data_IF_414985869804
#
_entry.id   IF_414985869804
#
_cell.length_a   1.000
_cell.length_b   1.000
_cell.length_c   1.000
_cell.angle_alpha   90.00
_cell.angle_beta   90.00
_cell.angle_gamma   90.00
#
_symmetry.space_group_name_H-M   'P 1'
#
loop_
_entity.id
_entity.type
_entity.pdbx_description
1 polymer ?
#
# COMPACT_ATOMS: atom_id res chain seq x y z
N UNK A 1 -16.08 12.97 -24.09
CA UNK A 1 -14.80 13.07 -23.57
C UNK A 1 -13.43 12.22 -25.66
N UNK A 2 -12.68 13.25 -25.01
CA UNK A 2 -11.77 12.89 -26.66
C UNK A 2 -10.46 12.30 -26.23
N UNK A 3 -10.32 11.72 -24.84
CA UNK A 3 -9.18 11.42 -23.94
C UNK A 3 -8.42 12.49 -24.07
N UNK A 4 -8.46 14.00 -23.95
CA UNK A 4 -7.03 14.67 -23.34
C UNK A 4 -7.22 15.07 -22.28
N UNK A 5 -6.67 15.74 -21.65
CA UNK A 5 -5.80 16.05 -20.31
C UNK A 5 -6.17 14.76 -19.50
N UNK A 6 -5.50 13.49 -19.35
CA UNK A 6 -5.60 12.98 -18.81
C UNK A 6 -4.59 13.32 -17.52
N UNK A 7 -5.07 13.12 -16.37
CA UNK A 7 -4.67 13.48 -14.89
C UNK A 7 -4.85 12.59 -13.77
N UNK A 8 -4.02 12.09 -13.10
CA UNK A 8 -3.64 11.10 -12.04
C UNK A 8 -4.13 11.92 -10.95
N UNK A 9 -5.44 11.54 -10.11
CA UNK A 9 -5.73 12.53 -9.25
C UNK A 9 -5.09 11.90 -7.70
N UNK A 10 -5.10 10.62 -7.54
CA UNK A 10 -4.34 10.13 -6.44
C UNK A 10 -3.08 10.46 -6.33
N UNK A 11 -2.58 10.56 -5.26
CA UNK A 11 -1.08 11.09 -5.21
C UNK A 11 -0.83 10.31 -4.17
N UNK A 12 1.05 10.08 -3.96
CA UNK A 12 1.85 9.03 -3.22
C UNK A 12 2.04 7.92 -4.15
N UNK A 13 2.94 6.91 -3.57
CA UNK A 13 3.09 5.21 -3.90
C UNK A 13 2.43 4.70 -2.54
N UNK A 14 1.52 4.36 -2.59
CA UNK A 14 -0.04 3.53 -2.69
C UNK A 14 -0.73 2.79 -3.44
N UNK A 15 -1.65 1.91 -2.58
CA UNK A 15 -2.29 1.49 -3.45
C UNK A 15 -3.65 2.13 -2.96
N UNK A 16 -4.27 2.66 -4.01
CA UNK A 16 -5.40 3.27 -4.21
C UNK A 16 -6.74 2.48 -4.87
N UNK A 17 -8.05 2.75 -3.70
CA UNK A 17 -9.69 1.82 -4.07
C UNK A 17 -10.27 3.20 -4.30
N UNK A 18 -10.85 3.27 -5.14
CA UNK A 18 -11.45 4.79 -5.14
C UNK A 18 -12.92 4.24 -5.61
N UNK A 19 -13.68 4.56 -4.76
CA UNK A 19 -15.05 5.08 -4.92
C UNK A 19 -15.53 6.76 -5.47
N UNK A 20 -15.98 6.73 -7.27
CA UNK A 20 -16.44 8.33 -7.45
C UNK A 20 -18.18 8.03 -7.09
N UNK A 21 -18.76 9.50 -6.94
CA UNK A 21 -20.08 9.75 -7.02
C UNK A 21 -20.37 9.97 -8.35
N UNK A 22 -22.10 9.65 -8.50
CA UNK A 22 -22.64 9.82 -9.69
C UNK A 22 -22.26 11.39 -10.08
N UNK A 23 -22.43 12.15 -10.14
CA UNK A 23 -22.27 13.27 -10.76
C UNK A 23 -20.45 13.80 -10.73
N UNK A 24 -19.36 12.67 -10.55
CA UNK A 24 -17.86 12.73 -10.51
C UNK A 24 -17.55 14.58 -9.92
N UNK A 25 -18.06 14.59 -8.81
CA UNK A 25 -17.74 15.83 -7.84
C UNK A 25 -16.69 15.40 -6.98
N UNK A 26 -16.69 14.02 -6.23
CA UNK A 26 -16.01 13.54 -5.16
C UNK A 26 -15.51 12.10 -5.42
N UNK A 27 -14.52 12.22 -4.62
CA UNK A 27 -13.62 10.70 -5.06
C UNK A 27 -13.63 10.64 -3.60
N UNK A 28 -13.86 9.35 -2.88
CA UNK A 28 -14.01 8.44 -1.65
C UNK A 28 -12.04 7.87 -1.92
N UNK A 29 -11.31 8.47 -1.66
CA UNK A 29 -10.01 7.47 -1.79
C UNK A 29 -9.52 6.50 -0.57
N UNK A 30 -9.96 5.48 -0.39
CA UNK A 30 -9.31 4.67 0.39
C UNK A 30 -7.56 4.36 0.02
N UNK A 31 -6.67 4.32 0.49
CA UNK A 31 -5.25 4.68 0.18
C UNK A 31 -4.14 3.56 1.26
N UNK A 32 -3.81 2.57 0.95
CA UNK A 32 -2.95 1.76 1.76
C UNK A 32 -1.50 1.24 1.43
N UNK A 33 -0.59 1.05 2.19
CA UNK A 33 0.69 0.54 1.86
C UNK A 33 0.90 -0.34 2.86
N UNK A 34 1.86 -1.43 2.79
CA UNK A 34 1.94 -2.47 4.01
C UNK A 34 2.87 -1.90 4.54
N UNK A 35 3.71 -0.76 4.79
CA UNK A 35 4.08 -0.12 5.89
C UNK A 35 3.86 1.21 6.57
N UNK A 36 2.03 1.40 6.27
CA UNK A 36 1.48 2.54 6.56
C UNK A 36 -0.23 2.08 7.45
N UNK A 37 -0.60 2.71 7.95
CA UNK A 37 -2.00 2.36 8.42
C UNK A 37 -2.81 2.74 7.15
N UNK A 38 -3.84 2.31 6.94
CA UNK A 38 -5.04 2.56 5.96
C UNK A 38 -5.88 3.38 6.49
N UNK A 39 -6.15 4.67 5.26
CA UNK A 39 -6.35 5.77 5.33
C UNK A 39 -7.44 6.25 4.50
N UNK A 40 -8.76 6.97 4.94
CA UNK A 40 -9.83 7.10 3.77
C UNK A 40 -10.08 8.56 3.94
N UNK A 41 -10.17 9.12 2.52
CA UNK A 41 -10.11 10.03 2.30
C UNK A 41 -11.39 10.79 1.52
N UNK A 42 -12.18 12.52 1.49
CA UNK A 42 -12.48 12.50 -0.13
C UNK A 42 -11.79 13.74 -0.32
N UNK A 43 -12.14 13.37 -1.79
CA UNK A 43 -10.71 14.00 -2.68
C UNK A 43 -11.97 15.05 -3.57
N UNK A 44 -11.72 16.06 -4.11
CA UNK A 44 -13.08 17.03 -4.91
C UNK A 44 -11.84 16.28 -6.64
N UNK A 45 -12.84 16.53 -7.52
CA UNK A 45 -12.37 16.18 -9.06
C UNK A 45 -11.48 17.13 -9.23
N UNK A 46 -10.78 17.71 -9.01
CA UNK A 46 -9.20 18.25 -9.51
C UNK A 46 -8.30 17.41 -8.59
N UNK A 47 -8.84 16.85 -7.78
CA UNK A 47 -7.35 15.58 -6.49
C UNK A 47 -7.31 16.45 -5.34
N UNK A 48 -8.27 17.29 -5.54
CA UNK A 48 -7.36 18.49 -3.45
C UNK A 48 -7.88 17.92 -2.95
N UNK A 49 -7.58 17.26 -1.37
CA UNK A 49 -8.40 16.62 -0.29
C UNK A 49 -9.31 17.84 0.16
N UNK A 50 -10.79 17.47 0.69
CA UNK A 50 -11.54 17.81 0.98
C UNK A 50 -11.81 18.02 2.16
N UNK A 51 -11.39 16.22 2.51
CA UNK A 51 -11.83 15.47 4.08
C UNK A 51 -10.94 14.73 4.51
N UNK A 52 -10.56 14.32 5.73
CA UNK A 52 -10.43 13.30 6.08
C UNK A 52 -11.31 12.12 6.61
N UNK A 53 -11.53 11.10 6.16
CA UNK A 53 -12.54 10.43 6.89
C UNK A 53 -12.21 9.52 8.22
N UNK A 54 -11.25 8.85 7.72
CA UNK A 54 -11.28 7.45 8.44
C UNK A 54 -9.63 7.35 8.48
N UNK A 55 -8.58 7.37 9.88
CA UNK A 55 -7.78 6.62 9.72
C UNK A 55 -7.52 5.24 10.65
N UNK A 56 -6.97 4.23 10.28
CA UNK A 56 -6.68 2.80 10.88
C UNK A 56 -6.59 3.26 12.45
N UNK A 57 -6.78 2.80 13.41
CA UNK A 57 -6.24 3.07 14.47
C UNK A 57 -5.37 1.70 14.98
N UNK A 58 -4.02 1.38 14.60
CA UNK A 58 -3.07 0.78 14.97
C UNK A 58 -2.25 0.37 16.75
N UNK A 59 -2.80 1.70 17.13
CA UNK A 59 -2.02 1.84 18.78
C UNK A 59 -2.00 0.73 19.47
N UNK A 60 -2.75 -0.07 19.49
CA UNK A 60 -3.40 -1.50 20.35
C UNK A 60 -2.46 -2.46 19.66
N UNK A 61 -2.14 -2.67 18.64
CA UNK A 61 -0.98 -3.44 17.61
C UNK A 61 0.38 -3.30 17.84
N UNK A 62 0.06 -1.87 17.84
CA UNK A 62 2.12 -1.06 18.22
C UNK A 62 2.51 -1.58 19.86
N UNK A 63 1.51 -1.87 20.65
CA UNK A 63 1.33 -1.76 22.07
C UNK A 63 1.60 -3.23 22.84
N UNK A 64 1.10 -3.81 21.52
CA UNK A 64 1.24 -5.58 21.52
C UNK A 64 2.66 -5.58 20.53
N UNK A 65 3.32 -5.05 20.34
CA UNK A 65 4.72 -5.13 19.46
C UNK A 65 4.86 -5.41 17.95
N UNK A 66 3.45 -4.86 17.76
CA UNK A 66 3.45 -4.86 16.24
C UNK A 66 4.40 -4.44 15.53
N UNK A 67 4.73 -4.75 14.58
CA UNK A 67 5.91 -4.15 13.90
C UNK A 67 5.32 -4.08 11.93
N UNK A 68 5.41 -2.86 11.21
CA UNK A 68 5.20 -2.97 10.11
C UNK A 68 6.61 -3.87 9.31
N UNK A 69 5.52 -4.40 8.21
CA UNK A 69 6.53 -5.39 7.15
C UNK A 69 7.81 -4.41 7.02
N UNK A 70 8.80 -5.18 6.44
CA UNK A 70 9.84 -4.38 5.80
C UNK A 70 9.89 -4.89 4.48
N UNK A 71 9.78 -3.71 3.53
CA UNK A 71 9.92 -3.82 1.93
C UNK A 71 11.28 -3.83 1.30
N UNK A 72 11.63 -4.88 0.85
CA UNK A 72 13.24 -5.51 0.11
C UNK A 72 12.88 -5.81 -1.15
N UNK A 73 13.81 -5.10 -1.86
CA UNK A 73 14.35 -5.45 -3.35
C UNK A 73 15.36 -6.56 -3.73
N UNK A 74 15.25 -7.34 -4.44
CA UNK A 74 16.28 -8.36 -4.76
C UNK A 74 16.81 -8.96 -6.08
N UNK A 75 17.74 -8.96 -6.78
CA UNK A 75 17.97 -9.13 -8.11
C UNK A 75 17.17 -10.57 -8.65
N UNK A 76 16.63 -10.89 -9.40
CA UNK A 76 16.12 -11.93 -10.35
C UNK A 76 17.55 -12.57 -10.85
N UNK A 77 17.52 -13.91 -11.45
CA UNK A 77 18.54 -15.11 -11.66
C UNK A 77 18.92 -14.57 -12.65
N UNK A 78 18.35 -13.49 -13.64
CA UNK A 78 19.09 -12.84 -14.94
C UNK A 78 20.27 -11.67 -14.08
N UNK A 79 20.36 -11.09 -12.77
CA UNK A 79 21.20 -10.37 -12.02
C UNK A 79 20.36 -8.53 -13.07
N UNK A 80 19.74 -8.27 -13.72
CA UNK A 80 19.08 -7.41 -13.96
C UNK A 80 17.59 -6.60 -13.39
N UNK A 81 16.89 -7.58 -13.90
CA UNK A 81 15.52 -7.71 -13.19
C UNK A 81 15.46 -7.49 -11.89
N UNK A 82 14.72 -6.41 -11.25
CA UNK A 82 14.26 -5.81 -9.27
C UNK A 82 12.98 -6.82 -9.49
N UNK A 83 13.07 -7.53 -8.36
CA UNK A 83 11.97 -8.15 -7.55
C UNK A 83 12.01 -8.01 -6.31
N UNK A 84 10.38 -7.34 -6.44
CA UNK A 84 9.86 -6.62 -4.71
C UNK A 84 9.44 -7.67 -4.21
N UNK A 85 9.50 -7.29 -2.92
CA UNK A 85 9.13 -8.09 -1.73
C UNK A 85 8.92 -7.87 -0.57
N UNK A 86 8.08 -8.51 0.62
CA UNK A 86 7.59 -8.21 1.88
C UNK A 86 8.03 -9.01 2.93
N UNK A 87 8.75 -8.88 3.63
CA UNK A 87 9.04 -9.46 4.59
C UNK A 87 8.58 -9.50 6.33
N UNK A 88 7.93 -10.44 6.61
CA UNK A 88 7.26 -10.06 7.89
C UNK A 88 8.18 -11.16 8.94
N UNK A 89 8.66 -10.07 9.69
CA UNK A 89 9.37 -11.04 10.48
C UNK A 89 8.76 -10.93 12.44
N UNK A 90 9.14 -11.90 13.31
CA UNK A 90 8.29 -11.86 14.26
C UNK A 90 8.76 -10.61 15.10
N UNK A 91 7.55 -10.56 15.92
CA UNK A 91 7.87 -9.03 17.11
C UNK A 91 8.92 -8.99 17.76
N UNK A 92 9.34 -10.03 17.92
CA UNK A 92 10.72 -10.32 18.82
C UNK A 92 12.04 -10.66 18.24
N UNK A 93 11.87 -10.33 17.12
CA UNK A 93 13.02 -10.53 15.89
C UNK A 93 14.85 -10.12 16.62
N UNK A 94 15.25 -11.30 16.42
CA UNK A 94 16.70 -11.02 16.96
C UNK A 94 17.55 -11.55 16.07
N UNK A 95 18.06 -10.69 15.66
CA UNK A 95 19.01 -10.51 14.19
C UNK A 95 20.28 -11.87 14.50
N UNK A 96 20.62 -11.97 15.68
CA UNK A 96 21.61 -13.06 15.87
C UNK A 96 20.99 -14.46 15.85
N UNK A 97 20.14 -14.62 15.56
CA UNK A 97 19.05 -16.04 15.80
C UNK A 97 18.96 -16.28 14.66
N UNK A 98 19.35 -17.29 14.01
CA UNK A 98 18.27 -18.03 13.03
C UNK A 98 17.04 -18.62 12.92
N UNK A 99 16.40 -18.24 11.74
CA UNK A 99 14.99 -18.41 11.63
C UNK A 99 14.60 -18.67 10.27
N UNK A 100 13.46 -19.83 10.89
CA UNK A 100 13.12 -20.42 9.42
C UNK A 100 12.25 -19.52 8.43
N UNK A 101 13.02 -19.81 6.91
CA UNK A 101 12.26 -18.89 6.47
C UNK A 101 11.09 -19.51 5.34
N UNK A 102 9.15 -18.76 5.15
CA UNK A 102 8.29 -19.17 3.94
C UNK A 102 8.54 -18.28 3.46
N UNK A 103 8.61 -18.71 1.93
CA UNK A 103 8.66 -18.13 0.80
C UNK A 103 7.14 -18.16 0.18
N UNK A 104 6.49 -16.93 0.04
CA UNK A 104 5.16 -17.27 -0.75
C UNK A 104 5.22 -16.21 -1.92
N UNK A 105 4.54 -16.95 -2.95
CA UNK A 105 5.12 -16.47 -4.17
C UNK A 105 3.66 -16.62 -4.58
N UNK A 106 2.93 -15.58 -5.60
CA UNK A 106 2.04 -15.57 -6.89
C UNK A 106 2.74 -15.57 -7.89
N UNK A 107 3.32 -16.46 -8.62
CA UNK A 107 3.53 -16.24 -9.93
C UNK A 107 2.61 -16.32 -11.19
N UNK A 108 2.15 -15.33 -11.70
CA UNK A 108 1.05 -14.93 -13.27
C UNK A 108 0.64 -13.96 -13.17
N UNK A 109 0.10 -13.55 -14.44
CA UNK A 109 -0.23 -12.31 -14.83
C UNK A 109 -1.60 -11.58 -14.16
N UNK A 110 -1.97 -12.50 -13.54
CA UNK A 110 -3.06 -12.53 -12.52
C UNK A 110 -3.14 -11.15 -11.36
N UNK A 111 -4.01 -10.14 -11.82
CA UNK A 111 -4.27 -8.97 -11.13
C UNK A 111 -5.02 -9.47 -9.64
N UNK A 112 -4.33 -8.93 -8.52
CA UNK A 112 -4.99 -9.04 -7.67
C UNK A 112 -5.72 -7.53 -6.97
#
# INVERSE_FOLDING_TARGET
MDGSGLKQLTKGNYFHEVAVDDDAKYILDNYSRVDTVPMAVVLDNNGNKVMDVQESDFSQLFANGYKFPELFTVKAADGVTDLYGVMYKPFDFDSTKVYPIIDYVYPGPQVE
#
